data_IF_280363270564
#
_entry.id   IF_280363270564
#
_cell.length_a   1.000
_cell.length_b   1.000
_cell.length_c   1.000
_cell.angle_alpha   90.00
_cell.angle_beta   90.00
_cell.angle_gamma   90.00
#
_symmetry.space_group_name_H-M   'P 1'
#
loop_
_entity.id
_entity.type
_entity.pdbx_description
1 polymer ?
#
# COMPACT_ATOMS: atom_id res chain seq x y z
N UNK A 1 -53.51 -16.39 32.33
CA UNK A 1 -53.18 -17.22 30.36
C UNK A 1 -52.73 -15.81 29.86
N UNK A 2 -51.64 -16.03 29.20
CA UNK A 2 -51.25 -15.27 28.10
C UNK A 2 -51.80 -14.63 27.01
N UNK A 3 -52.06 -13.86 27.16
CA UNK A 3 -53.56 -13.08 25.33
C UNK A 3 -52.47 -13.25 23.98
N UNK A 4 -52.62 -13.83 23.34
CA UNK A 4 -51.84 -13.89 22.19
C UNK A 4 -52.28 -12.81 21.32
N UNK A 5 -53.41 -11.88 21.41
CA UNK A 5 -53.52 -10.88 20.65
C UNK A 5 -54.51 -9.52 21.84
N UNK A 6 -53.34 -8.12 22.34
CA UNK A 6 -53.96 -7.58 23.12
C UNK A 6 -54.34 -5.84 22.21
N UNK A 7 -55.25 -5.57 22.20
CA UNK A 7 -55.50 -4.12 21.79
C UNK A 7 -55.83 -2.99 22.81
N UNK A 8 -54.61 -2.28 23.14
CA UNK A 8 -55.11 -1.19 24.24
C UNK A 8 -55.73 -0.40 23.13
N UNK A 9 -56.94 0.04 23.80
CA UNK A 9 -57.97 0.82 23.20
C UNK A 9 -57.48 2.84 23.81
N UNK A 10 -57.62 2.71 24.96
CA UNK A 10 -56.53 3.93 25.36
C UNK A 10 -55.62 4.54 23.98
N UNK A 11 -54.20 3.88 23.69
CA UNK A 11 -53.29 4.15 23.05
C UNK A 11 -53.05 4.04 21.80
N UNK A 12 -54.09 3.03 21.31
CA UNK A 12 -54.09 2.29 19.91
C UNK A 12 -53.55 1.10 19.35
N UNK A 13 -51.99 0.76 21.14
CA UNK A 13 -51.35 -0.11 20.78
C UNK A 13 -51.90 -1.28 20.69
N UNK A 14 -51.62 -2.65 19.33
CA UNK A 14 -51.60 -3.86 19.38
C UNK A 14 -50.83 -4.42 20.21
N UNK A 15 -50.97 -5.49 21.10
CA UNK A 15 -49.64 -5.91 21.74
C UNK A 15 -50.08 -7.14 21.01
N UNK A 16 -48.79 -8.03 20.29
CA UNK A 16 -48.64 -9.84 20.16
C UNK A 16 -48.11 -10.12 21.08
N UNK A 17 -48.05 -11.58 21.28
CA UNK A 17 -47.74 -12.53 22.01
C UNK A 17 -46.56 -12.14 21.64
N UNK A 18 -45.39 -13.61 22.68
CA UNK A 18 -44.05 -13.48 22.45
C UNK A 18 -43.55 -14.30 21.18
N UNK A 19 -44.25 -14.99 20.53
CA UNK A 19 -44.42 -15.85 19.09
C UNK A 19 -45.04 -15.37 18.06
N UNK A 20 -44.98 -14.29 17.88
CA UNK A 20 -45.75 -13.70 16.20
C UNK A 20 -45.13 -14.26 14.87
N UNK A 21 -45.97 -15.41 14.51
CA UNK A 21 -45.78 -15.63 13.27
C UNK A 21 -46.71 -15.06 11.57
N UNK A 22 -45.84 -14.19 10.79
CA UNK A 22 -46.82 -13.55 9.69
C UNK A 22 -45.87 -14.58 8.54
N UNK A 23 -47.38 -15.32 8.32
CA UNK A 23 -46.92 -15.84 6.90
C UNK A 23 -46.84 -15.30 5.25
N UNK A 24 -46.89 -14.12 5.49
CA UNK A 24 -47.00 -13.12 4.23
C UNK A 24 -45.67 -12.17 4.27
N UNK A 25 -45.84 -11.16 3.60
CA UNK A 25 -44.99 -9.74 3.79
C UNK A 25 -45.91 -9.24 5.17
N UNK A 26 -45.00 -8.36 6.30
CA UNK A 26 -45.24 -7.76 6.97
C UNK A 26 -45.22 -6.06 6.53
N UNK A 27 -46.23 -5.02 6.45
CA UNK A 27 -46.52 -3.77 5.51
C UNK A 27 -46.19 -3.16 6.98
N UNK A 28 -45.43 -2.01 6.98
CA UNK A 28 -45.52 -0.88 7.91
C UNK A 28 -45.81 0.72 7.34
N UNK A 29 -46.79 1.02 7.07
CA UNK A 29 -46.98 1.74 6.07
C UNK A 29 -46.59 1.73 4.77
N UNK A 30 -45.71 2.28 4.20
CA UNK A 30 -44.76 1.94 2.46
C UNK A 30 -43.97 1.06 2.70
N UNK A 31 -43.03 0.73 4.47
CA UNK A 31 -42.01 -0.26 4.74
C UNK A 31 -42.34 -1.25 4.64
N UNK A 32 -42.03 -2.92 4.14
CA UNK A 32 -42.53 -3.65 4.60
C UNK A 32 -40.88 -4.81 4.12
N UNK A 33 -41.17 -5.94 4.95
CA UNK A 33 -40.73 -7.18 5.69
C UNK A 33 -40.77 -8.45 4.52
N UNK A 34 -40.25 -8.54 3.89
CA UNK A 34 -40.54 -9.34 2.84
C UNK A 34 -40.71 -11.12 3.13
N UNK A 35 -41.07 -12.02 2.68
CA UNK A 35 -41.12 -13.52 3.00
C UNK A 35 -39.55 -14.06 3.06
N UNK A 36 -38.73 -13.69 2.35
CA UNK A 36 -37.08 -13.93 2.48
C UNK A 36 -36.27 -12.99 3.13
N UNK A 37 -37.00 -13.05 3.74
CA UNK A 37 -36.35 -11.54 4.82
C UNK A 37 -35.57 -10.43 4.51
N UNK A 38 -36.06 -10.01 2.81
CA UNK A 38 -35.24 -8.63 2.68
C UNK A 38 -36.27 -7.07 3.05
N UNK A 39 -36.05 -6.23 3.47
CA UNK A 39 -36.55 -5.17 3.51
C UNK A 39 -36.60 -4.12 2.72
N UNK A 40 -37.75 -3.69 2.14
CA UNK A 40 -38.16 -2.39 1.60
C UNK A 40 -38.42 -1.04 2.39
N UNK A 41 -37.55 0.03 2.33
CA UNK A 41 -37.91 1.27 2.69
C UNK A 41 -37.53 2.34 2.07
N UNK A 42 -37.57 3.64 2.26
CA UNK A 42 -37.55 4.96 1.65
C UNK A 42 -36.02 5.17 1.49
N UNK A 43 -35.76 4.99 3.47
CA UNK A 43 -34.38 4.88 4.26
C UNK A 43 -33.30 4.63 2.84
N UNK A 44 -32.75 3.40 2.27
CA UNK A 44 -32.26 2.92 1.25
C UNK A 44 -32.93 2.95 -0.23
N UNK A 45 -33.90 3.91 -0.32
CA UNK A 45 -34.53 4.18 -1.79
C UNK A 45 -35.02 2.81 -2.21
N UNK A 46 -35.48 1.99 -1.72
CA UNK A 46 -36.11 0.60 -1.96
C UNK A 46 -35.60 -0.75 -1.57
N UNK A 47 -35.00 -1.85 -2.27
CA UNK A 47 -34.91 -3.45 -1.44
C UNK A 47 -33.25 -2.79 -0.56
N UNK A 48 -33.29 -3.63 0.91
CA UNK A 48 -32.03 -2.99 1.32
C UNK A 48 -30.79 -4.19 0.80
N UNK A 49 -31.30 -4.68 -0.14
CA UNK A 49 -30.59 -6.08 -0.93
C UNK A 49 -29.67 -5.13 -2.19
N UNK A 50 -30.78 -4.57 -2.89
CA UNK A 50 -30.08 -3.67 -3.94
C UNK A 50 -29.47 -2.83 -3.20
N UNK A 51 -29.44 -1.77 -2.46
CA UNK A 51 -28.91 -0.69 -1.69
C UNK A 51 -27.30 -1.41 -1.67
N UNK A 52 -27.57 -2.59 -0.36
CA UNK A 52 -26.12 -3.34 0.09
C UNK A 52 -25.21 -3.36 -1.20
N UNK A 53 -25.47 -3.75 -2.07
CA UNK A 53 -25.04 -4.56 -3.13
C UNK A 53 -24.13 -3.05 -4.24
N UNK A 54 -25.18 -1.74 -4.14
CA UNK A 54 -24.59 -0.69 -4.57
C UNK A 54 -23.46 -0.21 -3.89
N UNK A 55 -23.36 -0.30 -2.44
CA UNK A 55 -22.76 0.17 -1.56
C UNK A 55 -21.45 -0.44 -1.67
N UNK A 56 -21.29 -2.00 -2.13
CA UNK A 56 -20.38 -3.03 -1.97
C UNK A 56 -19.38 -2.49 -3.34
N UNK A 57 -20.16 -2.45 -3.89
CA UNK A 57 -19.38 -2.48 -5.76
C UNK A 57 -18.82 -1.21 -5.52
N UNK A 58 -19.35 -0.03 -5.32
CA UNK A 58 -18.58 1.35 -5.03
C UNK A 58 -17.42 1.26 -4.36
N UNK A 59 -17.39 0.26 -2.94
CA UNK A 59 -16.53 0.25 -1.47
C UNK A 59 -15.25 -0.26 -2.46
N UNK A 60 -15.68 -1.71 -3.61
CA UNK A 60 -14.87 -2.69 -4.32
C UNK A 60 -13.84 -1.94 -5.65
N UNK A 61 -14.59 -0.83 -6.20
CA UNK A 61 -14.52 0.05 -7.18
C UNK A 61 -13.03 1.18 -6.47
N UNK A 62 -13.10 1.41 -5.17
CA UNK A 62 -12.52 2.31 -4.50
C UNK A 62 -11.09 1.61 -3.91
N UNK A 63 -11.50 0.03 -3.95
CA UNK A 63 -10.19 -0.90 -3.20
C UNK A 63 -9.42 -0.79 -4.29
N UNK A 64 -10.16 -1.26 -5.57
CA UNK A 64 -9.19 -1.56 -7.00
C UNK A 64 -8.52 -0.94 -7.71
N UNK A 65 -8.89 0.89 -7.69
CA UNK A 65 -7.96 1.55 -7.82
C UNK A 65 -6.98 1.98 -6.79
N UNK A 66 -6.74 1.28 -6.08
CA UNK A 66 -5.41 1.62 -5.33
C UNK A 66 -4.70 1.03 -5.51
N UNK A 67 -3.31 1.45 -5.58
CA UNK A 67 -2.27 0.68 -5.77
C UNK A 67 -2.01 -0.17 -4.42
N UNK A 68 -1.85 -1.57 -5.42
CA UNK A 68 -1.42 -2.97 -4.14
C UNK A 68 -0.26 -2.41 -4.45
N UNK A 69 0.17 -3.64 -3.31
CA UNK A 69 1.42 -4.05 -2.55
C UNK A 69 2.50 -4.46 -3.54
N UNK A 70 2.08 -5.55 -4.46
CA UNK A 70 2.72 -5.79 -5.51
C UNK A 70 2.92 -5.24 -6.26
N UNK A 71 2.01 -4.20 -6.82
CA UNK A 71 2.20 -3.19 -7.96
C UNK A 71 3.03 -1.64 -7.27
N UNK A 72 3.10 -1.66 -5.83
CA UNK A 72 3.98 -0.61 -5.34
C UNK A 72 5.77 -1.53 -5.16
N UNK A 73 5.47 -2.90 -5.06
CA UNK A 73 7.43 -3.37 -5.08
C UNK A 73 7.62 -3.25 -6.28
N UNK A 74 6.87 -3.19 -7.13
CA UNK A 74 7.18 -3.51 -8.61
C UNK A 74 7.56 -2.47 -9.55
N UNK A 75 7.01 -1.25 -8.82
CA UNK A 75 6.99 0.42 -9.74
C UNK A 75 8.11 1.16 -9.04
N UNK A 76 8.40 1.04 -7.17
CA UNK A 76 9.34 1.99 -6.83
C UNK A 76 10.34 1.22 -6.24
N UNK A 77 11.23 2.38 -6.06
CA UNK A 77 12.55 2.16 -5.65
C UNK A 77 12.13 1.83 -3.75
N UNK A 78 13.10 0.12 -3.50
CA UNK A 78 13.10 -0.40 -2.37
C UNK A 78 14.08 0.15 -1.36
N UNK A 79 15.65 -0.04 -2.37
CA UNK A 79 16.46 0.06 -1.23
C UNK A 79 17.49 0.95 -2.04
N UNK A 80 18.33 1.45 -1.78
CA UNK A 80 19.43 2.50 -2.37
C UNK A 80 20.74 2.15 -1.93
N UNK A 81 21.88 1.62 -2.42
CA UNK A 81 23.22 0.70 -1.65
C UNK A 81 24.16 1.23 -2.20
N UNK A 82 25.21 1.21 -1.68
CA UNK A 82 27.02 0.77 -2.38
C UNK A 82 27.20 -0.59 -2.66
N UNK A 83 27.72 -0.71 -4.59
CA UNK A 83 27.92 -1.58 -4.44
C UNK A 83 29.39 -2.06 -4.27
N UNK A 84 29.94 -3.10 -5.06
CA UNK A 84 31.45 -3.43 -4.84
C UNK A 84 32.17 -2.33 -5.04
N UNK A 85 33.38 -2.08 -4.03
CA UNK A 85 34.13 -1.27 -4.37
C UNK A 85 35.41 -1.92 -5.16
N UNK A 86 35.53 -1.10 -6.25
CA UNK A 86 36.30 -0.92 -6.67
C UNK A 86 37.72 -0.11 -6.78
N UNK A 87 38.88 0.04 -7.35
CA UNK A 87 40.23 0.48 -6.87
C UNK A 87 40.46 0.78 -8.61
N UNK A 88 41.12 2.40 -8.81
CA UNK A 88 41.52 2.66 -10.10
C UNK A 88 42.85 2.75 -9.11
N UNK A 89 44.19 2.84 -9.96
CA UNK A 89 45.85 2.70 -10.12
C UNK A 89 46.35 3.01 -11.42
N UNK A 90 46.91 4.78 -11.05
CA UNK A 90 47.26 4.99 -11.96
C UNK A 90 48.89 4.20 -12.93
N UNK A 91 49.02 3.40 -12.11
CA UNK A 91 50.24 2.47 -12.25
C UNK A 91 51.63 3.06 -11.95
N UNK A 92 51.45 4.02 -11.72
CA UNK A 92 53.05 5.04 -11.54
C UNK A 92 52.52 5.93 -10.56
N UNK A 93 53.09 6.11 -9.87
CA UNK A 93 53.11 7.66 -8.85
C UNK A 93 53.93 9.03 -9.25
N UNK A 94 54.68 8.96 -10.34
CA UNK A 94 55.74 9.68 -11.01
C UNK A 94 54.99 10.13 -12.31
N UNK A 95 53.87 9.95 -12.56
CA UNK A 95 53.09 10.80 -13.84
C UNK A 95 51.64 11.36 -13.25
N UNK A 96 51.89 12.63 -14.15
CA UNK A 96 50.41 12.89 -13.39
C UNK A 96 48.74 12.31 -14.09
N UNK A 97 48.03 12.08 -13.18
CA UNK A 97 46.71 11.27 -13.51
C UNK A 97 45.83 12.13 -13.31
N UNK A 98 44.53 11.49 -13.81
CA UNK A 98 43.22 12.33 -13.72
C UNK A 98 41.81 11.01 -13.44
N UNK A 99 41.22 11.06 -12.90
CA UNK A 99 40.42 10.30 -12.47
C UNK A 99 38.86 10.64 -12.32
N UNK A 100 37.95 10.48 -13.11
CA UNK A 100 36.74 10.68 -13.16
C UNK A 100 35.66 9.34 -12.80
N UNK A 101 35.11 9.34 -11.54
CA UNK A 101 34.59 8.18 -11.26
C UNK A 101 33.29 8.13 -12.80
N UNK A 102 32.84 6.60 -13.03
CA UNK A 102 31.75 5.97 -13.93
C UNK A 102 31.14 6.49 -13.49
N UNK A 103 29.67 7.32 -14.43
CA UNK A 103 28.81 7.51 -14.54
C UNK A 103 27.67 6.69 -13.33
N UNK A 104 27.28 7.03 -12.60
CA UNK A 104 26.54 6.11 -11.76
C UNK A 104 26.80 5.67 -10.22
N UNK A 105 28.71 6.12 -10.31
CA UNK A 105 29.48 5.38 -9.13
C UNK A 105 29.89 7.14 -8.18
N UNK A 106 30.50 6.90 -7.05
CA UNK A 106 31.08 7.86 -6.34
C UNK A 106 32.41 7.17 -5.78
N UNK A 107 33.34 8.54 -5.35
CA UNK A 107 34.57 8.09 -4.64
C UNK A 107 34.01 7.16 -3.52
N UNK A 108 35.12 6.98 -3.15
CA UNK A 108 34.72 6.39 -1.11
C UNK A 108 35.75 6.42 -0.50
N UNK A 109 37.28 6.39 -0.99
CA UNK A 109 38.00 6.83 -0.62
C UNK A 109 39.75 6.89 -1.57
N UNK A 110 41.06 6.94 -0.57
CA UNK A 110 41.94 7.50 -1.45
C UNK A 110 42.92 6.61 -0.81
N UNK A 111 44.08 5.83 -1.36
CA UNK A 111 45.22 5.28 -1.20
C UNK A 111 46.45 6.29 -1.44
N UNK A 112 46.83 6.70 -0.13
CA UNK A 112 48.20 7.90 0.44
C UNK A 112 49.20 6.73 0.51
N UNK A 113 50.49 7.10 0.19
CA UNK A 113 51.54 6.68 0.58
C UNK A 113 52.93 7.92 1.08
N UNK A 114 53.22 7.45 1.94
CA UNK A 114 54.56 8.47 2.55
C UNK A 114 56.01 8.38 1.44
N UNK A 115 56.20 9.34 1.13
CA UNK A 115 57.70 9.01 0.67
C UNK A 115 58.24 9.54 1.47
N UNK A 116 58.82 9.10 2.45
CA UNK A 116 59.76 9.63 3.39
C UNK A 116 60.24 10.53 3.93
N UNK A 117 59.20 11.69 3.81
CA UNK A 117 59.66 12.93 4.45
C UNK A 117 58.55 13.46 5.52
N UNK A 118 57.97 12.83 6.18
CA UNK A 118 56.75 13.34 7.29
C UNK A 118 55.75 13.40 6.26
N UNK A 119 55.13 13.45 4.62
CA UNK A 119 54.06 13.53 4.76
C UNK A 119 53.66 12.56 3.83
N UNK A 120 52.41 12.40 3.60
CA UNK A 120 51.44 11.14 2.57
C UNK A 120 51.24 12.03 1.55
N UNK A 121 52.11 12.64 0.58
CA UNK A 121 52.11 13.54 -0.79
C UNK A 121 51.76 12.26 -1.71
N UNK A 122 51.98 11.19 -1.91
CA UNK A 122 51.73 10.58 -3.26
C UNK A 122 50.46 9.65 -3.00
N UNK A 123 49.46 9.90 -4.04
CA UNK A 123 48.19 9.39 -4.26
C UNK A 123 48.29 8.34 -5.40
N UNK A 124 48.25 7.04 -4.79
CA UNK A 124 48.68 5.49 -5.57
C UNK A 124 47.58 5.18 -6.01
N UNK A 125 46.36 5.54 -5.61
CA UNK A 125 45.01 5.61 -6.45
C UNK A 125 43.65 5.93 -5.66
N UNK A 126 42.48 5.20 -6.24
CA UNK A 126 41.27 5.76 -5.65
C UNK A 126 40.20 4.53 -5.50
N UNK A 127 39.43 4.46 -4.46
CA UNK A 127 38.24 3.54 -4.34
C UNK A 127 36.80 4.79 -4.45
N UNK A 128 36.33 3.70 -5.59
CA UNK A 128 35.28 4.23 -5.96
C UNK A 128 34.02 3.00 -6.27
N UNK A 129 32.67 3.16 -5.86
CA UNK A 129 31.58 2.18 -5.74
C UNK A 129 30.22 2.77 -6.40
N UNK A 130 29.44 1.80 -7.28
CA UNK A 130 28.33 1.94 -7.66
C UNK A 130 27.48 2.30 -6.87
N UNK A 131 26.62 3.86 -7.04
CA UNK A 131 25.74 3.59 -6.32
C UNK A 131 24.29 3.13 -7.03
N UNK A 132 23.63 1.89 -6.54
CA UNK A 132 23.15 0.90 -6.79
C UNK A 132 20.84 0.95 -6.42
N UNK A 133 20.42 0.73 -7.14
CA UNK A 133 19.20 0.48 -6.70
C UNK A 133 18.60 -0.73 -6.87
N UNK A 134 17.28 -0.91 -5.76
CA UNK A 134 16.45 -2.13 -6.21
C UNK A 134 15.52 -1.90 -6.59
N UNK A 135 14.39 -2.63 -7.81
CA UNK A 135 13.41 -2.06 -7.57
C UNK A 135 12.93 -3.84 -8.46
N UNK A 136 11.82 -4.29 -7.85
CA UNK A 136 11.45 -5.52 -8.29
C UNK A 136 12.47 -6.72 -7.89
N UNK A 137 12.69 -6.67 -6.66
CA UNK A 137 14.02 -7.60 -6.90
C UNK A 137 15.72 -7.33 -7.43
N UNK A 138 15.16 -6.23 -8.65
CA UNK A 138 16.50 -6.56 -9.56
C UNK A 138 17.17 -5.03 -9.08
N UNK A 139 18.52 -5.64 -8.98
CA UNK A 139 19.27 -4.04 -8.70
C UNK A 139 20.07 -3.81 -10.27
N UNK A 140 20.25 -2.38 -9.51
CA UNK A 140 20.94 -1.95 -11.04
C UNK A 140 21.34 -0.61 -10.81
N UNK A 141 22.63 -0.54 -11.11
CA UNK A 141 23.47 0.88 -10.96
C UNK A 141 22.33 2.03 -11.75
N UNK A 142 22.53 3.27 -10.46
CA UNK A 142 21.20 4.88 -11.32
C UNK A 142 22.44 5.18 -12.37
N UNK A 143 21.63 5.54 -13.35
CA UNK A 143 22.06 6.42 -14.33
C UNK A 143 23.19 7.85 -13.67
N UNK A 144 23.84 8.05 -14.29
CA UNK A 144 24.92 9.11 -13.87
C UNK A 144 24.23 10.68 -14.96
#
# INVERSE_FOLDING_TARGET
AARPLYVNADSGQVYLGPDTRINGTLYVGDARVHTNGNAYGIAWGGWLSDYLNIQFAARDNSINVRATIDWVNQNFVNDIFLGVEQYYSPGSNIISWIFHAPNGHVLTGINVSDTGSNSADNINGVYYKAIQKRVNGVVMTIAG
#
